data_IF_274270916281
#
_entry.id   IF_274270916281
#
_cell.length_a   1.000
_cell.length_b   1.000
_cell.length_c   1.000
_cell.angle_alpha   90.00
_cell.angle_beta   90.00
_cell.angle_gamma   90.00
#
_symmetry.space_group_name_H-M   'P 1'
#
loop_
_entity.id
_entity.type
_entity.pdbx_description
1 polymer ?
#
# COMPACT_ATOMS: atom_id res chain seq x y z
N UNK A 1 -22.31 53.36 -37.47
CA UNK A 1 -22.33 53.28 -36.07
C UNK A 1 -22.27 52.10 -35.59
N UNK A 2 -23.02 51.31 -36.01
CA UNK A 2 -23.63 49.84 -35.41
C UNK A 2 -22.38 48.48 -35.80
N UNK A 3 -21.99 48.83 -36.60
CA UNK A 3 -20.63 47.96 -36.80
C UNK A 3 -19.60 47.80 -36.07
N UNK A 4 -19.40 49.48 -35.50
CA UNK A 4 -17.85 49.70 -34.40
C UNK A 4 -18.07 49.31 -33.10
N UNK A 5 -19.57 48.93 -32.68
CA UNK A 5 -20.21 48.53 -31.53
C UNK A 5 -19.98 46.97 -31.46
N UNK A 6 -19.96 46.07 -32.52
CA UNK A 6 -19.89 44.49 -32.39
C UNK A 6 -18.44 44.28 -32.46
N UNK A 7 -17.68 45.06 -33.18
CA UNK A 7 -16.19 44.69 -33.36
C UNK A 7 -15.29 44.97 -31.56
N UNK A 8 -15.81 45.93 -30.66
CA UNK A 8 -15.60 46.24 -29.85
C UNK A 8 -16.18 45.45 -28.29
N UNK A 9 -17.23 44.77 -28.97
CA UNK A 9 -18.14 43.71 -28.01
C UNK A 9 -17.28 42.18 -28.55
N UNK A 10 -17.03 42.05 -29.80
CA UNK A 10 -16.30 40.80 -29.59
C UNK A 10 -14.62 40.78 -29.06
N UNK A 11 -14.11 42.22 -29.46
CA UNK A 11 -12.56 42.18 -28.96
C UNK A 11 -12.77 42.04 -27.53
N UNK A 12 -13.68 42.13 -26.24
CA UNK A 12 -13.90 42.37 -25.13
C UNK A 12 -14.22 41.00 -24.70
N UNK A 13 -15.04 40.15 -25.21
CA UNK A 13 -15.32 38.97 -25.29
C UNK A 13 -13.95 37.97 -25.63
N UNK A 14 -13.02 38.07 -26.28
CA UNK A 14 -12.06 37.74 -26.72
C UNK A 14 -11.24 37.54 -25.44
N UNK A 15 -10.66 39.07 -24.87
CA UNK A 15 -10.15 39.49 -24.41
C UNK A 15 -10.16 38.56 -22.93
N UNK A 16 -11.50 38.60 -22.48
CA UNK A 16 -12.00 38.10 -21.24
C UNK A 16 -11.84 36.10 -21.35
N UNK A 17 -11.55 35.92 -22.50
CA UNK A 17 -11.54 34.26 -22.63
C UNK A 17 -10.45 33.70 -22.33
N UNK A 18 -9.23 34.80 -22.60
CA UNK A 18 -7.96 34.63 -22.10
C UNK A 18 -7.38 35.28 -20.46
N UNK A 19 -7.63 35.57 -20.03
CA UNK A 19 -7.96 35.78 -18.49
C UNK A 19 -8.23 34.21 -17.28
N UNK A 20 -8.38 33.12 -17.92
CA UNK A 20 -8.90 32.42 -16.91
C UNK A 20 -8.02 30.90 -16.97
N UNK A 21 -6.43 31.14 -17.38
CA UNK A 21 -5.45 30.03 -16.73
C UNK A 21 -3.86 30.53 -15.94
N UNK A 22 -4.41 30.66 -15.11
CA UNK A 22 -3.48 30.66 -14.06
C UNK A 22 -3.61 29.79 -12.88
N UNK A 23 -3.38 28.72 -13.76
CA UNK A 23 -3.81 27.51 -13.17
C UNK A 23 -2.21 27.32 -12.70
N UNK A 24 -1.65 27.41 -11.27
CA UNK A 24 -0.55 27.52 -10.94
C UNK A 24 -0.12 26.10 -11.51
N UNK A 25 1.29 26.08 -12.15
CA UNK A 25 1.63 25.01 -12.76
C UNK A 25 2.19 24.46 -11.45
N UNK A 26 1.11 23.07 -10.79
CA UNK A 26 2.35 22.60 -9.49
C UNK A 26 1.12 21.74 -8.91
N UNK A 27 1.47 21.26 -7.75
CA UNK A 27 0.63 20.44 -7.12
C UNK A 27 1.20 21.09 -5.63
N UNK A 28 0.11 20.97 -4.54
CA UNK A 28 0.35 21.60 -3.11
C UNK A 28 0.71 20.59 -2.40
N UNK A 29 2.01 20.78 -1.58
CA UNK A 29 2.40 19.82 -0.89
C UNK A 29 1.13 18.72 -0.09
N UNK A 30 1.65 17.73 -0.11
CA UNK A 30 0.61 16.60 0.58
C UNK A 30 1.20 16.03 1.79
N UNK A 31 0.12 15.32 3.00
CA UNK A 31 0.57 14.82 3.96
C UNK A 31 1.63 13.68 3.82
N UNK A 32 2.54 13.36 5.16
CA UNK A 32 2.96 11.80 5.00
C UNK A 32 1.86 11.23 5.34
N UNK A 33 1.96 9.65 5.33
CA UNK A 33 1.47 8.47 5.79
C UNK A 33 1.68 8.89 7.55
N UNK A 34 1.18 8.19 8.43
CA UNK A 34 1.13 7.94 9.96
C UNK A 34 2.55 7.21 9.73
N UNK A 35 3.22 7.29 10.98
CA UNK A 35 4.44 6.85 11.16
C UNK A 35 5.56 7.48 9.92
N UNK A 36 5.33 8.21 9.15
CA UNK A 36 5.67 8.25 7.43
C UNK A 36 6.53 9.80 7.80
N UNK A 37 7.08 9.99 6.72
CA UNK A 37 7.91 10.90 6.01
C UNK A 37 8.00 11.02 4.74
N UNK A 38 7.95 12.32 4.23
CA UNK A 38 8.53 13.00 2.55
C UNK A 38 9.94 12.80 2.28
N UNK A 39 10.64 12.22 1.28
CA UNK A 39 11.42 12.58 0.93
C UNK A 39 11.63 13.40 -0.19
N UNK A 40 11.91 14.83 -0.03
CA UNK A 40 11.95 15.96 -1.19
C UNK A 40 13.06 15.86 -2.07
N UNK A 41 13.39 15.07 -3.19
CA UNK A 41 14.62 15.06 -3.94
C UNK A 41 15.35 16.40 -4.47
N UNK A 42 16.62 16.60 -4.40
CA UNK A 42 17.01 18.33 -4.75
C UNK A 42 16.95 19.17 -3.78
N UNK A 43 15.64 19.13 -2.74
CA UNK A 43 15.30 20.32 -2.01
C UNK A 43 16.50 20.24 -0.71
N UNK A 44 16.80 21.47 -0.81
CA UNK A 44 17.17 21.77 0.76
C UNK A 44 16.35 21.57 2.17
N UNK A 45 16.62 21.71 2.88
CA UNK A 45 16.04 21.32 4.61
C UNK A 45 15.12 23.04 4.73
N UNK A 46 15.94 23.82 4.14
CA UNK A 46 15.19 25.43 4.16
C UNK A 46 14.37 25.60 3.23
N UNK A 47 14.23 25.01 1.78
CA UNK A 47 13.50 24.62 0.70
C UNK A 47 12.34 24.48 1.40
N UNK A 48 12.39 23.23 1.84
CA UNK A 48 11.07 22.32 2.22
C UNK A 48 10.61 22.73 3.24
N UNK A 49 11.30 23.31 4.60
CA UNK A 49 9.87 24.61 5.02
C UNK A 49 9.25 25.72 4.46
N UNK A 50 9.70 25.90 3.25
CA UNK A 50 9.07 27.14 2.86
C UNK A 50 8.15 26.98 1.70
N UNK A 51 8.23 25.79 0.77
CA UNK A 51 7.71 25.02 -0.87
C UNK A 51 5.79 25.02 0.00
N UNK A 52 5.71 25.53 -0.80
CA UNK A 52 4.21 25.25 -0.93
C UNK A 52 3.54 24.68 -1.63
N UNK A 53 4.42 24.57 -2.92
CA UNK A 53 3.78 23.95 -4.42
C UNK A 53 5.05 23.30 -4.86
N UNK A 54 5.22 22.11 -5.55
CA UNK A 54 5.75 21.29 -6.32
C UNK A 54 5.57 21.64 -7.44
N UNK A 55 6.75 21.64 -8.61
CA UNK A 55 6.43 22.33 -10.14
C UNK A 55 5.86 20.39 -10.68
N UNK A 56 5.22 20.85 -12.00
CA UNK A 56 4.45 19.51 -12.37
C UNK A 56 5.89 18.48 -12.86
N UNK A 57 5.49 17.29 -13.01
CA UNK A 57 6.29 16.15 -12.86
C UNK A 57 7.38 15.91 -11.70
N UNK A 58 7.19 16.85 -10.35
CA UNK A 58 8.28 16.46 -9.54
C UNK A 58 7.71 14.91 -8.75
N UNK A 59 8.47 14.60 -8.22
CA UNK A 59 8.25 13.18 -7.21
C UNK A 59 8.58 13.29 -6.33
N UNK A 60 7.80 12.96 -5.27
CA UNK A 60 7.88 12.79 -3.38
C UNK A 60 7.81 11.29 -3.78
N UNK A 61 8.55 11.05 -2.62
CA UNK A 61 8.68 9.21 -2.00
C UNK A 61 8.50 9.27 -0.67
N UNK A 62 7.58 8.55 -0.82
CA UNK A 62 7.16 8.42 1.07
C UNK A 62 8.20 7.32 1.78
N UNK A 63 8.68 7.50 3.04
CA UNK A 63 9.10 6.74 3.52
C UNK A 63 8.90 6.67 5.14
N UNK A 64 8.81 5.27 5.67
CA UNK A 64 8.40 4.96 6.83
C UNK A 64 9.45 4.97 7.89
N UNK A 65 9.14 5.38 8.92
CA UNK A 65 10.00 5.40 10.23
C UNK A 65 10.01 4.17 10.74
N UNK A 66 11.04 3.84 11.78
CA UNK A 66 11.62 2.86 12.23
C UNK A 66 11.57 1.38 11.02
N UNK A 67 11.27 0.63 11.84
CA UNK A 67 11.16 -1.15 11.16
C UNK A 67 9.19 -1.43 10.55
N UNK A 68 9.14 0.07 10.11
CA UNK A 68 7.76 -0.28 9.51
C UNK A 68 7.76 0.06 7.91
N UNK A 69 7.10 -0.59 7.15
CA UNK A 69 7.14 -0.69 5.58
C UNK A 69 5.91 -0.27 5.21
N UNK A 70 5.85 0.34 3.72
CA UNK A 70 5.24 1.09 2.99
C UNK A 70 4.50 -0.30 2.18
N UNK A 71 2.67 0.38 2.39
CA UNK A 71 1.81 -0.18 1.85
C UNK A 71 0.99 0.30 1.26
N UNK A 72 0.66 0.41 -0.13
CA UNK A 72 0.49 1.16 -1.07
C UNK A 72 0.88 2.25 -1.69
N UNK A 73 0.82 3.07 -2.75
CA UNK A 73 1.97 3.71 -3.39
C UNK A 73 2.95 4.36 -2.76
N UNK A 74 4.59 4.31 -2.82
CA UNK A 74 5.10 4.67 -2.46
C UNK A 74 5.90 6.16 -3.06
N UNK A 75 5.84 6.25 -4.13
CA UNK A 75 5.93 7.55 -5.07
C UNK A 75 4.41 8.17 -5.77
N UNK A 76 4.60 9.37 -5.51
CA UNK A 76 3.50 10.28 -6.69
C UNK A 76 4.25 11.51 -6.64
N UNK A 77 4.12 11.79 -7.95
CA UNK A 77 4.03 12.72 -9.19
C UNK A 77 2.95 13.21 -9.43
N UNK A 78 3.68 14.52 -9.75
CA UNK A 78 2.69 15.46 -9.21
C UNK A 78 2.39 15.70 -11.77
N UNK A 79 1.31 16.23 -12.09
CA UNK A 79 0.40 16.05 -12.53
C UNK A 79 0.20 17.03 -13.18
N UNK A 80 0.00 17.48 -14.88
CA UNK A 80 -0.34 18.97 -15.10
C UNK A 80 -1.37 19.68 -14.46
N UNK A 81 -2.62 18.54 -14.18
CA UNK A 81 -4.43 18.77 -13.57
C UNK A 81 -3.70 19.75 -12.22
N UNK A 82 -2.54 20.05 -11.21
CA UNK A 82 -2.27 20.02 -10.45
C UNK A 82 -2.56 18.78 -8.90
N UNK A 83 -2.83 17.22 -9.46
CA UNK A 83 -2.89 16.77 -8.59
C UNK A 83 -2.29 15.40 -8.68
N UNK A 84 -1.80 15.03 -7.72
CA UNK A 84 -0.61 13.59 -7.68
C UNK A 84 -1.60 12.48 -7.81
N UNK A 85 -0.39 11.78 -8.35
CA UNK A 85 -0.77 10.19 -9.22
C UNK A 85 -1.03 9.37 -7.49
N UNK A 86 -2.23 8.66 -8.06
CA UNK A 86 -2.51 7.55 -7.48
C UNK A 86 -3.26 7.93 -5.63
N UNK A 87 -4.19 9.18 -5.90
CA UNK A 87 -4.71 9.71 -4.48
C UNK A 87 -5.63 8.88 -3.79
N UNK A 88 -6.26 8.18 -4.85
CA UNK A 88 -7.39 7.08 -4.52
C UNK A 88 -6.72 6.10 -3.36
N UNK A 89 -6.07 5.45 -3.55
CA UNK A 89 -4.86 4.82 -3.24
C UNK A 89 -4.29 5.23 -1.79
N UNK A 90 -4.63 4.88 -0.48
CA UNK A 90 -3.70 5.22 0.35
C UNK A 90 -2.79 4.64 0.77
N UNK A 91 -1.70 5.33 1.31
CA UNK A 91 -0.33 5.08 1.44
C UNK A 91 -0.17 4.73 3.03
N UNK A 92 0.13 4.04 3.35
CA UNK A 92 0.69 3.72 5.32
C UNK A 92 1.53 3.14 5.28
N UNK A 93 2.13 2.87 6.90
CA UNK A 93 3.43 2.46 7.67
C UNK A 93 3.26 1.75 7.70
N UNK A 94 3.22 0.44 8.30
CA UNK A 94 3.07 -0.84 9.20
C UNK A 94 3.73 -1.82 9.32
N UNK A 95 3.65 -1.97 10.32
CA UNK A 95 4.69 -3.22 11.43
C UNK A 95 4.28 -4.44 10.27
N UNK A 96 5.40 -5.03 10.15
CA UNK A 96 5.53 -5.97 9.59
C UNK A 96 5.45 -7.29 10.69
N UNK A 97 4.79 -8.33 10.08
CA UNK A 97 4.76 -9.43 11.47
C UNK A 97 5.84 -10.42 10.55
N UNK A 98 6.02 -11.24 11.16
CA UNK A 98 7.37 -12.34 11.19
C UNK A 98 6.87 -13.12 10.12
N UNK A 99 7.85 -13.62 8.85
CA UNK A 99 7.62 -14.56 7.96
C UNK A 99 7.49 -15.95 7.82
N UNK A 100 8.09 -16.21 9.27
CA UNK A 100 8.21 -17.88 9.33
C UNK A 100 6.80 -18.22 9.18
N UNK A 101 5.74 -17.31 9.68
CA UNK A 101 4.47 -17.91 9.76
C UNK A 101 3.91 -18.24 8.24
N UNK A 102 4.31 -17.89 7.40
CA UNK A 102 3.76 -17.66 5.92
C UNK A 102 4.06 -19.48 5.50
N UNK A 103 4.61 -20.39 6.16
CA UNK A 103 4.62 -21.75 5.60
C UNK A 103 4.65 -22.98 6.49
N UNK A 104 3.51 -24.25 5.94
CA UNK A 104 3.30 -24.94 7.18
C UNK A 104 3.99 -26.19 6.72
N UNK A 105 4.40 -27.27 7.49
CA UNK A 105 4.54 -28.29 6.75
C UNK A 105 4.08 -29.24 6.64
N UNK A 106 3.51 -30.15 5.28
CA UNK A 106 2.69 -31.38 5.19
C UNK A 106 1.12 -30.37 5.00
N UNK A 107 1.32 -28.95 4.82
CA UNK A 107 0.33 -28.25 4.65
C UNK A 107 0.03 -26.98 3.26
N UNK A 108 -0.88 -26.32 3.41
CA UNK A 108 -0.86 -24.93 2.39
C UNK A 108 -0.80 -23.90 3.43
N UNK A 109 -0.34 -22.58 3.00
CA UNK A 109 -0.79 -21.38 3.49
C UNK A 109 -1.01 -20.22 2.70
N UNK A 110 -2.42 -20.16 2.89
CA UNK A 110 -3.56 -18.72 1.72
C UNK A 110 -2.96 -17.47 2.97
N UNK A 111 -2.15 -16.13 2.51
CA UNK A 111 -2.15 -14.76 2.19
C UNK A 111 -3.42 -14.14 2.00
N UNK A 112 -4.07 -13.18 2.93
CA UNK A 112 -5.15 -12.26 2.51
C UNK A 112 -4.73 -10.91 3.04
N UNK A 113 -4.93 -9.49 2.91
CA UNK A 113 -4.14 -9.48 1.29
C UNK A 113 -3.49 -9.71 1.00
N UNK A 114 -2.94 -10.28 -0.84
CA UNK A 114 -1.99 -10.23 -1.07
C UNK A 114 -0.85 -9.22 -0.89
N UNK A 115 0.62 -9.82 -0.53
CA UNK A 115 1.74 -8.80 0.00
C UNK A 115 2.59 -9.12 1.30
N UNK A 116 3.22 -8.46 1.57
CA UNK A 116 3.64 -8.22 2.93
C UNK A 116 2.93 -8.47 4.26
N UNK A 117 3.09 -9.55 5.12
CA UNK A 117 2.45 -9.92 6.21
C UNK A 117 2.56 -8.73 7.04
N UNK A 118 1.82 -7.89 7.15
CA UNK A 118 1.63 -6.57 7.49
C UNK A 118 -0.16 -6.16 8.36
N UNK A 119 0.01 -5.99 9.21
CA UNK A 119 -1.29 -5.33 10.22
C UNK A 119 -2.33 -5.57 9.89
N UNK A 120 -3.23 -6.44 10.01
CA UNK A 120 -4.83 -6.54 9.20
C UNK A 120 -4.52 -8.12 7.98
N UNK A 121 -3.43 -8.57 7.86
CA UNK A 121 -2.73 -9.79 7.13
C UNK A 121 -3.46 -11.28 8.00
N UNK A 122 -4.12 -11.81 7.09
CA UNK A 122 -4.68 -13.01 7.56
C UNK A 122 -3.81 -14.33 7.30
N UNK A 123 -3.36 -15.23 7.62
CA UNK A 123 -3.21 -16.29 7.45
C UNK A 123 -4.27 -17.40 7.63
N UNK A 124 -4.46 -17.82 6.50
CA UNK A 124 -5.35 -19.42 6.46
C UNK A 124 -4.36 -20.57 6.17
N UNK A 125 -4.35 -21.59 7.06
CA UNK A 125 -3.64 -23.25 7.24
C UNK A 125 -4.65 -24.28 6.80
N UNK A 126 -4.42 -24.99 5.87
CA UNK A 126 -4.80 -26.45 5.54
C UNK A 126 -3.99 -27.21 5.74
N UNK A 127 -4.23 -28.18 5.38
CA UNK A 127 -3.15 -29.45 5.72
C UNK A 127 -3.52 -30.11 4.25
N UNK A 128 -2.16 -30.79 3.92
CA UNK A 128 -2.41 -31.87 2.95
C UNK A 128 -3.37 -33.16 3.13
N UNK A 129 -4.00 -34.09 1.92
CA UNK A 129 -4.45 -35.03 2.60
C UNK A 129 -3.82 -36.45 3.59
N UNK A 130 -4.57 -36.70 4.28
CA UNK A 130 -3.85 -37.56 5.30
C UNK A 130 -3.38 -37.08 6.66
N UNK A 131 -3.80 -35.76 6.38
CA UNK A 131 -2.90 -34.82 7.75
C UNK A 131 -4.35 -34.03 8.24
N UNK A 132 -3.99 -33.98 9.79
CA UNK A 132 -4.74 -33.07 10.29
C UNK A 132 -4.04 -31.90 10.73
N UNK A 133 -5.21 -30.62 10.78
CA UNK A 133 -4.76 -29.53 11.06
C UNK A 133 -4.62 -29.31 13.26
N UNK A 134 -3.63 -29.46 13.49
CA UNK A 134 -3.64 -28.81 15.24
C UNK A 134 -3.65 -27.83 15.31
N UNK A 135 -4.23 -27.03 16.24
CA UNK A 135 -4.49 -25.43 16.31
C UNK A 135 -5.46 -24.65 15.40
N UNK A 136 -5.65 -23.79 15.67
CA UNK A 136 -6.14 -22.59 14.32
C UNK A 136 -5.96 -22.61 12.99
N UNK A 137 -6.93 -22.63 12.54
CA UNK A 137 -6.77 -22.58 11.08
C UNK A 137 -6.55 -21.40 10.26
N UNK A 138 -6.69 -20.28 11.03
CA UNK A 138 -6.66 -19.13 10.78
C UNK A 138 -5.60 -18.02 11.73
N UNK A 139 -4.68 -17.27 11.46
CA UNK A 139 -3.88 -16.29 12.65
C UNK A 139 -4.34 -14.56 11.78
N UNK A 140 -4.04 -13.53 12.70
CA UNK A 140 -3.83 -12.19 12.22
C UNK A 140 -2.84 -11.72 12.55
N UNK A 141 -2.12 -10.93 11.37
CA UNK A 141 -0.89 -9.73 12.31
C UNK A 141 -1.91 -8.52 12.94
N UNK A 142 -1.40 -8.45 14.15
CA UNK A 142 -1.76 -7.37 15.00
C UNK A 142 -1.09 -5.81 14.44
N UNK A 143 -1.82 -5.42 15.17
CA UNK A 143 -1.39 -3.66 15.06
C UNK A 143 0.78 -3.64 15.91
N UNK A 144 0.51 -4.60 16.74
CA UNK A 144 2.12 -4.53 17.58
C UNK A 144 3.27 -5.27 16.39
N UNK A 145 3.05 -5.89 15.32
CA UNK A 145 3.48 -6.64 14.19
C UNK A 145 3.66 -7.96 14.48
N UNK A 146 2.71 -8.81 15.51
CA UNK A 146 3.05 -9.94 15.86
C UNK A 146 1.57 -10.95 15.40
N UNK A 147 2.07 -12.00 15.62
CA UNK A 147 0.58 -12.86 15.09
C UNK A 147 -0.27 -13.17 16.52
N UNK A 148 -1.99 -13.27 16.50
CA UNK A 148 -2.91 -12.97 17.24
C UNK A 148 -3.03 -14.77 17.75
N UNK A 149 -2.20 -15.62 17.79
CA UNK A 149 -2.02 -17.21 17.50
C UNK A 149 -1.09 -17.82 17.13
N UNK A 150 -0.32 -18.55 18.10
CA UNK A 150 0.58 -19.67 17.63
C UNK A 150 0.15 -20.36 15.87
N UNK A 151 1.10 -20.74 15.46
CA UNK A 151 1.56 -21.50 14.30
C UNK A 151 0.83 -22.79 14.46
N UNK A 152 -0.13 -23.42 13.61
CA UNK A 152 -0.27 -24.41 13.56
C UNK A 152 0.30 -25.81 12.92
N UNK A 153 -0.20 -26.91 13.26
CA UNK A 153 0.91 -28.13 12.57
C UNK A 153 -0.38 -28.93 12.22
N UNK A 154 0.33 -29.56 11.02
CA UNK A 154 -0.15 -30.52 10.27
C UNK A 154 0.60 -31.69 10.94
N UNK A 155 -0.43 -32.98 11.41
CA UNK A 155 -0.56 -34.42 11.71
C UNK A 155 -0.87 -34.96 11.32
N UNK A 156 -0.13 -36.50 11.15
CA UNK A 156 -0.82 -37.36 10.68
C UNK A 156 -1.95 -37.92 11.11
N UNK A 157 -3.11 -38.34 10.33
CA UNK A 157 -4.19 -39.03 10.68
C UNK A 157 -4.17 -40.62 10.80
N UNK A 158 -3.66 -40.65 11.95
CA UNK A 158 -3.48 -42.54 12.34
C UNK A 158 -4.51 -42.69 12.88
N UNK A 159 -5.52 -43.60 11.86
CA UNK A 159 -6.92 -44.37 11.90
C UNK A 159 -6.58 -45.67 12.24
N UNK A 160 -5.25 -46.14 12.62
CA UNK A 160 -5.57 -47.61 13.58
C UNK A 160 -4.20 -47.90 14.17
N UNK A 161 -4.51 -48.67 15.57
CA UNK A 161 -3.64 -48.64 16.26
C UNK A 161 -2.13 -49.41 16.04
N UNK A 162 -2.26 -49.49 14.80
CA UNK A 162 -0.89 -50.46 14.85
C UNK A 162 0.14 -49.64 12.91
N UNK A 163 0.98 -48.85 13.61
CA UNK A 163 2.18 -48.60 12.69
C UNK A 163 1.57 -47.51 11.67
N UNK A 164 1.59 -46.27 12.68
CA UNK A 164 1.61 -45.10 11.45
C UNK A 164 2.94 -44.55 10.68
N UNK A 165 2.95 -45.22 8.91
CA UNK A 165 3.98 -45.29 8.59
C UNK A 165 3.56 -43.94 7.50
N UNK A 166 3.91 -43.07 7.62
CA UNK A 166 3.83 -41.77 6.51
C UNK A 166 5.17 -41.82 6.00
N UNK A 167 5.65 -42.60 4.98
CA UNK A 167 6.32 -42.71 4.19
C UNK A 167 6.40 -41.92 2.56
N UNK A 168 7.13 -41.45 2.37
CA UNK A 168 7.01 -40.59 1.19
C UNK A 168 5.15 -40.23 0.61
N UNK A 169 4.77 -39.38 1.61
CA UNK A 169 3.54 -38.63 1.33
C UNK A 169 2.65 -39.68 0.67
N UNK A 170 2.75 -40.65 0.77
CA UNK A 170 1.53 -41.68 0.85
C UNK A 170 1.46 -42.57 1.79
N UNK A 171 -0.24 -42.31 2.34
CA UNK A 171 -1.26 -42.94 3.28
C UNK A 171 -1.76 -44.40 3.32
N UNK A 172 -0.86 -45.67 3.79
CA UNK A 172 -1.40 -47.28 3.38
C UNK A 172 -2.15 -47.40 4.20
#
# INVERSE_FOLDING_TARGET
MTLLFFHLIIFIFVSLAEASHNTSAGCAIIRPPRDGGIRYRGLTQEQIRNVQVLPVDYEIEYICRANRIIVGPKVRKCLPDGTWTDLSQRSKCLLPCAQVWTSLENGRVMVSPPGPAVEGTVLRYSCLSGFILEGRNTTECTKQGTWDSPKPTCRCECVCVCVCVCVLNVCF
#
